data_IF_989736306583
#
_entry.id   IF_989736306583
#
_cell.length_a   1.000
_cell.length_b   1.000
_cell.length_c   1.000
_cell.angle_alpha   90.00
_cell.angle_beta   90.00
_cell.angle_gamma   90.00
#
_symmetry.space_group_name_H-M   'P 1'
#
loop_
_entity.id
_entity.type
_entity.pdbx_description
1 polymer ?
#
# COMPACT_ATOMS: atom_id res chain seq x y z
N UNK A 1 26.89 57.21 -13.23
CA UNK A 1 27.27 55.80 -13.56
C UNK A 1 26.51 55.24 -12.39
N UNK A 2 25.24 54.47 -12.91
CA UNK A 2 24.37 53.57 -12.38
C UNK A 2 24.50 52.15 -13.01
N UNK A 3 25.55 51.43 -12.18
CA UNK A 3 25.01 50.22 -12.41
C UNK A 3 23.69 48.94 -11.91
N UNK A 4 22.94 48.86 -12.68
CA UNK A 4 21.95 47.83 -12.96
C UNK A 4 22.96 46.46 -12.19
N UNK A 5 21.78 45.69 -11.07
CA UNK A 5 22.25 44.25 -10.64
C UNK A 5 20.96 43.81 -12.04
N UNK A 6 21.36 42.53 -12.22
CA UNK A 6 21.14 41.66 -12.77
C UNK A 6 20.26 40.65 -11.56
N UNK A 7 19.04 39.98 -11.21
CA UNK A 7 18.29 39.43 -10.71
C UNK A 7 17.94 38.20 -11.58
N UNK A 8 18.88 36.87 -11.29
CA UNK A 8 19.09 35.93 -12.10
C UNK A 8 17.93 35.60 -11.34
N UNK A 9 16.59 34.99 -11.93
CA UNK A 9 15.79 33.96 -12.15
C UNK A 9 15.67 32.70 -12.18
N UNK A 10 16.01 32.02 -10.59
CA UNK A 10 16.38 30.47 -10.80
C UNK A 10 15.40 29.83 -11.32
N UNK A 11 14.99 29.33 -12.34
CA UNK A 11 13.71 28.33 -13.08
C UNK A 11 13.70 27.26 -12.68
N UNK A 12 12.95 26.87 -11.27
CA UNK A 12 12.77 25.39 -10.77
C UNK A 12 12.37 24.60 -11.62
N UNK A 13 13.49 23.30 -12.01
CA UNK A 13 13.33 22.02 -12.59
C UNK A 13 12.25 21.55 -12.21
N UNK A 14 10.98 20.98 -11.85
CA UNK A 14 10.07 20.15 -11.63
C UNK A 14 10.64 18.82 -11.76
N UNK A 15 11.25 18.22 -11.33
CA UNK A 15 11.02 16.63 -11.93
C UNK A 15 10.08 16.46 -11.47
N UNK A 16 9.51 15.80 -12.90
CA UNK A 16 8.51 15.33 -12.91
C UNK A 16 8.92 13.88 -12.62
N UNK A 17 8.73 12.79 -11.39
CA UNK A 17 8.52 11.63 -11.38
C UNK A 17 8.05 10.55 -12.48
N UNK A 18 8.94 10.52 -13.19
CA UNK A 18 8.48 9.73 -13.90
C UNK A 18 7.91 8.31 -13.25
N UNK A 19 6.31 8.07 -13.46
CA UNK A 19 6.05 6.93 -13.03
C UNK A 19 6.35 5.79 -13.68
N UNK A 20 7.04 5.11 -12.98
CA UNK A 20 7.07 3.73 -13.52
C UNK A 20 6.55 2.88 -14.00
N UNK A 21 6.62 3.10 -15.62
CA UNK A 21 5.76 2.45 -16.26
C UNK A 21 6.02 0.64 -16.49
N UNK A 22 5.31 0.32 -15.02
CA UNK A 22 5.20 -1.27 -15.37
C UNK A 22 5.30 -1.88 -17.06
N UNK A 23 5.87 -2.59 -17.21
CA UNK A 23 6.08 -2.82 -18.58
C UNK A 23 4.34 -3.42 -19.01
N UNK A 24 3.42 -2.72 -19.89
CA UNK A 24 2.17 -3.49 -19.93
C UNK A 24 2.73 -5.26 -20.13
N UNK A 25 2.06 -5.91 -19.92
CA UNK A 25 2.08 -7.50 -20.16
C UNK A 25 2.19 -7.35 -21.86
N UNK A 26 3.01 -7.33 -22.11
CA UNK A 26 2.79 -7.11 -23.98
C UNK A 26 2.96 -8.80 -24.39
N UNK A 27 2.12 -9.30 -25.29
CA UNK A 27 1.88 -10.08 -25.78
C UNK A 27 2.60 -10.72 -25.40
N UNK A 28 3.02 -11.73 -25.08
CA UNK A 28 4.32 -12.82 -24.86
C UNK A 28 4.35 -13.08 -26.65
N UNK A 29 6.02 -13.24 -26.80
CA UNK A 29 6.46 -13.80 -27.66
C UNK A 29 5.69 -15.38 -27.41
N UNK A 30 5.32 -16.16 -28.06
CA UNK A 30 5.47 -18.09 -27.93
C UNK A 30 6.24 -18.32 -27.39
N UNK A 31 7.23 -18.13 -26.57
CA UNK A 31 8.17 -18.83 -25.77
C UNK A 31 7.55 -20.13 -25.48
N UNK A 32 8.39 -21.26 -25.78
CA UNK A 32 7.87 -23.00 -25.51
C UNK A 32 7.31 -23.00 -23.79
N UNK A 33 5.96 -23.33 -24.49
CA UNK A 33 4.51 -23.49 -23.36
C UNK A 33 5.57 -24.39 -22.81
N UNK A 34 5.79 -24.33 -21.60
CA UNK A 34 6.41 -25.55 -20.44
C UNK A 34 4.86 -26.30 -19.18
N UNK A 35 4.01 -26.75 -20.49
CA UNK A 35 3.30 -27.05 -19.98
C UNK A 35 2.26 -26.96 -18.79
N UNK A 36 1.03 -26.95 -18.95
CA UNK A 36 -0.22 -26.75 -17.76
C UNK A 36 0.19 -27.85 -16.81
N UNK A 37 0.19 -28.03 -15.55
CA UNK A 37 -0.11 -29.08 -14.56
C UNK A 37 -1.02 -28.72 -13.68
N UNK A 38 -2.29 -29.43 -13.75
CA UNK A 38 -3.37 -29.42 -12.70
C UNK A 38 -3.16 -30.22 -11.48
N UNK A 39 -3.43 -29.73 -10.16
CA UNK A 39 -3.05 -30.37 -9.07
C UNK A 39 -4.62 -29.95 -8.23
N UNK A 40 -4.94 -31.05 -7.63
CA UNK A 40 -5.62 -31.42 -6.82
C UNK A 40 -5.52 -31.31 -4.77
N UNK A 41 -4.26 -31.43 -4.56
CA UNK A 41 -4.30 -31.49 -2.78
C UNK A 41 -3.00 -30.92 -3.05
N UNK A 42 -2.81 -29.83 -1.51
CA UNK A 42 -1.46 -29.25 -1.35
C UNK A 42 -0.08 -30.43 -1.32
N UNK A 43 -0.09 -31.46 -1.42
CA UNK A 43 1.36 -31.97 -1.51
C UNK A 43 1.45 -31.95 -3.27
N UNK A 44 0.79 -32.63 -3.93
CA UNK A 44 0.65 -32.40 -5.31
C UNK A 44 0.85 -30.75 -5.89
N UNK A 45 0.75 -29.96 -5.65
CA UNK A 45 0.85 -28.40 -5.97
C UNK A 45 2.15 -28.02 -5.29
N UNK A 46 2.41 -28.35 -4.04
CA UNK A 46 3.84 -28.16 -3.62
C UNK A 46 5.04 -29.06 -4.50
N UNK A 47 4.52 -29.95 -4.59
CA UNK A 47 5.43 -31.15 -5.85
C UNK A 47 5.30 -30.79 -6.89
N UNK A 48 4.84 -30.20 -7.50
CA UNK A 48 4.27 -29.17 -9.05
C UNK A 48 5.18 -27.40 -8.67
N UNK A 49 5.33 -26.93 -7.80
CA UNK A 49 6.07 -25.52 -7.55
C UNK A 49 7.60 -26.23 -7.83
N UNK A 50 8.33 -27.23 -6.83
CA UNK A 50 9.59 -27.82 -6.83
C UNK A 50 9.74 -28.27 -8.03
N UNK A 51 8.93 -28.32 -8.88
CA UNK A 51 9.61 -28.56 -10.72
C UNK A 51 9.14 -27.61 -11.53
N UNK A 52 8.76 -26.90 -10.97
CA UNK A 52 8.14 -26.03 -11.83
C UNK A 52 9.71 -24.97 -12.80
N UNK A 53 9.23 -25.21 -14.10
CA UNK A 53 10.68 -24.07 -14.84
C UNK A 53 9.62 -23.32 -15.33
N UNK A 54 10.90 -22.37 -15.92
CA UNK A 54 10.54 -20.96 -16.51
C UNK A 54 8.77 -21.15 -18.00
N UNK A 55 8.32 -20.39 -17.61
CA UNK A 55 6.45 -20.56 -18.09
C UNK A 55 5.98 -21.71 -17.94
N UNK A 56 6.08 -22.58 -16.78
CA UNK A 56 5.33 -23.55 -16.23
C UNK A 56 4.05 -23.13 -15.30
N UNK A 57 2.86 -23.36 -15.80
CA UNK A 57 1.19 -22.88 -15.67
C UNK A 57 0.87 -23.90 -14.62
N UNK A 58 0.91 -23.54 -13.23
CA UNK A 58 0.19 -24.42 -12.73
C UNK A 58 -1.58 -24.29 -12.56
N UNK A 59 -2.16 -24.95 -12.06
CA UNK A 59 -3.62 -24.71 -12.26
C UNK A 59 -4.17 -25.73 -11.27
N UNK A 60 -4.43 -24.59 -10.36
CA UNK A 60 -5.18 -25.28 -8.96
C UNK A 60 -6.95 -25.56 -8.75
N UNK A 61 -7.11 -26.81 -8.71
CA UNK A 61 -8.79 -27.33 -8.49
C UNK A 61 -9.08 -26.67 -7.55
N UNK A 62 -10.38 -26.17 -7.41
CA UNK A 62 -11.33 -25.85 -6.63
C UNK A 62 -11.67 -26.92 -5.07
N UNK A 63 -11.28 -26.44 -3.84
CA UNK A 63 -10.90 -27.53 -2.81
C UNK A 63 -10.56 -26.60 -1.73
N UNK A 64 -10.43 -27.39 -0.72
CA UNK A 64 -9.77 -26.95 0.60
C UNK A 64 -8.09 -27.29 0.33
N UNK A 65 -7.30 -26.58 1.00
CA UNK A 65 -5.88 -26.97 1.04
C UNK A 65 -4.99 -26.56 2.10
N UNK A 66 -4.47 -27.61 2.92
CA UNK A 66 -3.79 -26.91 4.14
C UNK A 66 -2.82 -25.89 4.01
N UNK A 67 -1.59 -25.71 5.01
CA UNK A 67 -0.33 -24.72 4.48
C UNK A 67 0.31 -25.08 3.71
N UNK A 68 0.84 -24.14 2.71
CA UNK A 68 1.70 -24.44 1.68
C UNK A 68 2.71 -23.62 2.27
N UNK A 69 4.06 -24.31 1.76
CA UNK A 69 5.53 -24.27 1.48
C UNK A 69 6.48 -24.62 0.51
N UNK A 70 6.78 -23.34 -0.42
CA UNK A 70 8.12 -23.80 -1.24
C UNK A 70 9.28 -22.89 -1.89
N UNK A 71 10.45 -23.19 -1.57
CA UNK A 71 11.27 -22.14 -2.00
C UNK A 71 12.18 -22.37 -3.16
N UNK A 72 12.65 -21.03 -3.74
CA UNK A 72 13.44 -20.84 -5.22
C UNK A 72 12.35 -21.19 -6.18
N UNK A 73 11.29 -20.81 -6.04
CA UNK A 73 10.24 -21.23 -7.66
C UNK A 73 11.05 -20.10 -8.29
N UNK A 74 11.47 -20.61 -9.69
CA UNK A 74 12.00 -19.43 -10.42
C UNK A 74 11.47 -19.68 -11.43
N UNK A 75 10.89 -18.33 -12.36
CA UNK A 75 10.55 -18.16 -13.75
C UNK A 75 11.65 -17.65 -14.49
N UNK A 76 11.25 -16.67 -15.16
CA UNK A 76 12.26 -15.76 -15.93
C UNK A 76 11.15 -14.55 -17.37
N UNK A 77 12.12 -13.74 -17.31
CA UNK A 77 11.65 -12.69 -18.36
C UNK A 77 10.79 -13.14 -19.36
N UNK A 78 9.36 -12.92 -19.48
CA UNK A 78 8.80 -13.31 -20.18
C UNK A 78 8.33 -15.04 -20.14
N UNK A 79 8.36 -15.35 -18.83
CA UNK A 79 8.47 -16.51 -18.89
C UNK A 79 8.20 -17.32 -17.30
N UNK A 80 6.96 -16.49 -16.80
CA UNK A 80 7.21 -16.30 -14.85
C UNK A 80 6.74 -18.01 -14.55
N UNK A 81 6.48 -18.26 -13.64
CA UNK A 81 5.78 -19.87 -13.13
C UNK A 81 4.44 -19.09 -13.05
N UNK A 82 3.29 -19.34 -13.26
CA UNK A 82 2.18 -19.35 -13.20
C UNK A 82 1.29 -20.22 -12.29
N UNK A 83 1.00 -19.67 -10.85
CA UNK A 83 -0.18 -20.39 -9.95
C UNK A 83 -1.27 -19.66 -9.75
N UNK A 84 -2.18 -20.42 -10.48
CA UNK A 84 -3.56 -19.91 -11.03
C UNK A 84 -5.18 -21.17 -10.59
N UNK A 85 -6.08 -20.47 -9.89
CA UNK A 85 -7.14 -21.09 -9.93
C UNK A 85 -7.63 -21.81 -11.29
N UNK A 86 -8.24 -23.01 -10.95
CA UNK A 86 -8.60 -23.79 -12.58
C UNK A 86 -10.02 -23.49 -12.62
N UNK A 87 -10.87 -22.71 -11.81
CA UNK A 87 -11.95 -22.19 -12.00
C UNK A 87 -12.12 -21.09 -11.44
N UNK A 88 -11.97 -19.73 -11.85
CA UNK A 88 -12.03 -18.49 -11.34
C UNK A 88 -13.20 -18.24 -10.60
N UNK A 89 -14.32 -18.96 -10.66
CA UNK A 89 -15.66 -18.83 -9.95
C UNK A 89 -16.00 -19.36 -8.29
N UNK A 90 -14.88 -20.63 -8.61
CA UNK A 90 -14.39 -20.93 -7.27
C UNK A 90 -12.97 -21.38 -6.79
N UNK A 91 -12.60 -20.45 -6.64
CA UNK A 91 -10.89 -20.58 -6.94
C UNK A 91 -10.59 -21.30 -5.37
N UNK A 92 -9.37 -22.32 -5.50
CA UNK A 92 -9.02 -22.83 -4.43
C UNK A 92 -8.68 -21.94 -2.98
N UNK A 93 -9.15 -22.54 -2.02
CA UNK A 93 -9.07 -21.80 -0.01
C UNK A 93 -7.75 -22.68 0.83
N UNK A 94 -7.27 -22.15 1.12
CA UNK A 94 -6.08 -22.59 2.34
C UNK A 94 -6.39 -21.93 3.20
N UNK A 95 -6.10 -23.29 4.61
CA UNK A 95 -6.90 -22.53 5.64
C UNK A 95 -5.22 -22.24 6.51
N UNK A 96 -4.35 -22.45 6.01
CA UNK A 96 -2.66 -22.49 6.23
C UNK A 96 -2.37 -21.26 5.72
N UNK A 97 -0.78 -20.57 5.83
CA UNK A 97 -0.32 -20.05 4.93
C UNK A 97 0.20 -20.02 3.63
N UNK A 98 0.02 -20.08 3.04
CA UNK A 98 0.73 -19.61 1.43
C UNK A 98 2.01 -19.30 1.74
N UNK A 99 2.89 -19.69 1.82
CA UNK A 99 4.83 -18.98 2.26
C UNK A 99 5.66 -19.47 0.73
N UNK A 100 5.97 -18.59 0.29
CA UNK A 100 7.38 -18.85 -1.14
C UNK A 100 8.35 -17.94 0.14
N UNK A 101 9.52 -18.65 -0.58
CA UNK A 101 10.81 -18.53 -0.30
C UNK A 101 11.69 -18.11 -0.86
N UNK A 102 12.26 -17.09 -1.41
CA UNK A 102 13.13 -16.42 -2.76
C UNK A 102 12.14 -16.81 -3.79
N UNK A 103 11.30 -16.25 -4.26
CA UNK A 103 10.68 -16.48 -5.69
C UNK A 103 11.07 -15.60 -6.61
N UNK A 104 11.16 -15.73 -7.80
CA UNK A 104 11.55 -15.17 -9.07
C UNK A 104 10.70 -15.61 -10.09
N UNK A 105 9.98 -13.91 -10.34
CA UNK A 105 9.07 -14.43 -11.99
C UNK A 105 8.23 -15.24 -11.45
N UNK A 106 7.37 -14.72 -10.50
CA UNK A 106 5.79 -15.64 -10.23
C UNK A 106 4.84 -14.81 -10.44
N UNK A 107 3.95 -15.15 -10.65
CA UNK A 107 2.51 -15.25 -10.62
C UNK A 107 1.56 -15.92 -9.77
N UNK A 108 0.62 -15.02 -8.88
CA UNK A 108 -0.27 -15.95 -8.27
C UNK A 108 -1.55 -14.79 -8.45
N UNK A 109 -2.71 -16.13 -8.42
CA UNK A 109 -3.74 -15.51 -9.08
C UNK A 109 -4.73 -16.51 -8.62
N UNK A 110 -6.14 -15.29 -8.25
CA UNK A 110 -7.11 -15.57 -7.89
C UNK A 110 -7.39 -16.99 -6.68
N UNK A 111 -6.35 -16.88 -5.75
CA UNK A 111 -6.25 -17.96 -4.52
C UNK A 111 -6.79 -17.20 -3.49
N UNK A 112 -7.05 -17.95 -2.49
CA UNK A 112 -8.15 -17.58 -0.92
C UNK A 112 -6.82 -18.31 -0.11
N UNK A 113 -6.55 -17.40 1.14
CA UNK A 113 -6.72 -18.02 2.68
C UNK A 113 -7.17 -17.49 3.20
N UNK A 114 -8.15 -18.52 3.98
CA UNK A 114 -9.08 -18.30 5.01
C UNK A 114 -8.95 -18.93 6.87
N UNK A 115 -9.12 -18.17 7.70
CA UNK A 115 -8.40 -18.17 9.04
C UNK A 115 -6.81 -19.24 9.05
N UNK A 116 -6.63 -18.86 8.06
CA UNK A 116 -4.64 -18.81 9.13
C UNK A 116 -4.44 -18.44 10.07
N UNK A 117 -3.88 -19.26 10.89
CA UNK A 117 -3.56 -19.05 12.23
C UNK A 117 -2.20 -18.14 12.14
N UNK A 118 -0.82 -18.03 11.35
CA UNK A 118 -0.54 -16.69 11.27
C UNK A 118 -0.62 -16.12 9.91
N UNK A 119 0.23 -15.17 9.05
CA UNK A 119 0.22 -14.66 7.72
C UNK A 119 -0.94 -15.49 6.82
N UNK A 120 -1.60 -15.03 6.08
CA UNK A 120 -2.50 -15.44 4.79
C UNK A 120 -1.28 -15.75 3.97
N UNK A 121 -0.78 -14.74 3.05
CA UNK A 121 0.30 -14.81 1.94
C UNK A 121 1.56 -14.36 2.32
N UNK A 122 2.75 -15.00 2.50
CA UNK A 122 3.95 -14.57 2.87
C UNK A 122 5.15 -15.08 1.85
N UNK A 123 5.67 -13.86 1.67
CA UNK A 123 6.99 -13.63 0.44
C UNK A 123 7.85 -13.42 0.97
N UNK A 124 8.89 -14.07 0.66
CA UNK A 124 10.38 -13.40 1.45
C UNK A 124 11.30 -13.67 0.59
N UNK A 125 12.60 -13.32 0.91
CA UNK A 125 13.78 -13.39 0.32
C UNK A 125 15.13 -14.42 0.87
N UNK A 126 14.26 -15.43 1.81
CA UNK A 126 14.31 -16.81 2.23
C UNK A 126 16.12 -16.06 3.29
N UNK A 127 15.76 -14.58 3.92
CA UNK A 127 16.72 -14.10 4.87
C UNK A 127 18.10 -13.78 4.27
N UNK A 128 18.18 -13.56 2.64
CA UNK A 128 19.06 -13.11 2.34
C UNK A 128 19.55 -11.87 1.30
N UNK A 129 19.86 -11.14 2.26
CA UNK A 129 19.69 -9.50 2.17
C UNK A 129 20.47 -8.99 0.30
N UNK A 130 21.27 -9.61 -0.41
CA UNK A 130 22.11 -9.89 -1.24
C UNK A 130 21.40 -10.64 -2.60
N UNK A 131 20.19 -11.52 -2.59
CA UNK A 131 19.66 -11.85 -3.38
C UNK A 131 17.89 -11.65 -2.59
N UNK A 132 17.36 -10.14 -3.44
CA UNK A 132 15.90 -10.17 -3.05
C UNK A 132 14.87 -11.40 -3.85
N UNK A 133 14.13 -11.35 -3.47
CA UNK A 133 12.83 -11.97 -4.43
C UNK A 133 12.64 -11.12 -5.29
N UNK A 134 12.10 -11.29 -6.25
CA UNK A 134 11.83 -10.40 -7.38
C UNK A 134 10.72 -10.52 -8.64
N UNK A 135 9.89 -9.53 -9.17
CA UNK A 135 9.20 -9.49 -10.43
C UNK A 135 7.98 -10.41 -9.95
N UNK A 136 7.42 -10.47 -8.74
CA UNK A 136 6.13 -10.83 -8.34
C UNK A 136 5.02 -10.32 -9.05
N UNK A 137 4.28 -10.97 -9.19
CA UNK A 137 3.04 -10.52 -9.36
C UNK A 137 1.56 -11.43 -8.55
N UNK A 138 0.81 -10.66 -7.90
CA UNK A 138 -0.02 -11.19 -6.85
C UNK A 138 -1.34 -10.57 -7.34
N UNK A 139 -2.41 -11.01 -8.33
CA UNK A 139 -3.76 -10.52 -8.85
C UNK A 139 -4.79 -11.52 -8.61
N UNK A 140 -5.74 -10.47 -7.73
CA UNK A 140 -7.21 -10.97 -6.99
C UNK A 140 -7.06 -12.13 -6.05
N UNK A 141 -5.79 -12.19 -5.20
CA UNK A 141 -5.66 -12.75 -3.68
C UNK A 141 -6.98 -12.16 -2.82
N UNK A 142 -7.10 -13.15 -1.94
CA UNK A 142 -8.30 -12.78 -1.16
C UNK A 142 -7.59 -13.31 0.49
N UNK A 143 -7.30 -13.00 1.84
CA UNK A 143 -6.90 -13.11 2.31
C UNK A 143 -8.07 -12.65 4.13
N UNK A 144 -8.74 -13.54 4.64
CA UNK A 144 -9.21 -13.49 5.13
C UNK A 144 -9.39 -14.11 6.48
N UNK A 145 -9.71 -13.17 7.88
CA UNK A 145 -9.83 -13.88 9.04
C UNK A 145 -8.59 -14.13 9.40
N UNK A 146 -7.38 -13.44 9.00
CA UNK A 146 -6.16 -14.74 9.69
C UNK A 146 -5.34 -13.39 10.69
N UNK A 147 -4.59 -14.67 11.62
CA UNK A 147 -3.85 -14.40 12.70
C UNK A 147 -4.57 -14.21 13.76
N UNK A 148 -6.00 -14.33 13.96
CA UNK A 148 -6.46 -13.88 14.97
C UNK A 148 -5.90 -12.49 16.11
N UNK A 149 -5.47 -12.74 17.35
CA UNK A 149 -5.01 -11.67 17.54
C UNK A 149 -4.00 -11.27 18.48
N UNK A 150 -3.00 -11.89 16.99
CA UNK A 150 -1.57 -12.24 16.63
C UNK A 150 -1.35 -10.72 15.90
N UNK A 151 0.11 -10.68 15.95
CA UNK A 151 0.87 -9.83 14.76
C UNK A 151 1.08 -10.72 14.23
N UNK A 152 -0.11 -10.76 12.55
CA UNK A 152 0.26 -11.25 11.49
C UNK A 152 -0.78 -10.80 10.63
N UNK A 153 0.32 -10.91 9.05
CA UNK A 153 -0.21 -10.23 8.33
C UNK A 153 -1.49 -10.87 6.88
N UNK A 154 -1.94 -10.11 6.35
CA UNK A 154 -2.89 -10.73 5.62
C UNK A 154 -2.19 -10.93 4.13
N UNK A 155 -1.15 -10.19 4.30
CA UNK A 155 -0.27 -10.33 3.08
C UNK A 155 1.24 -9.55 3.33
N UNK A 156 2.24 -10.75 3.65
CA UNK A 156 3.46 -10.15 3.97
C UNK A 156 4.95 -10.15 3.20
N UNK A 157 5.17 -9.18 2.48
CA UNK A 157 6.27 -8.78 1.71
C UNK A 157 7.55 -8.84 2.46
N UNK A 158 8.85 -9.57 2.31
CA UNK A 158 9.83 -9.22 3.19
C UNK A 158 11.05 -9.18 2.14
N UNK A 159 12.24 -8.37 1.71
CA UNK A 159 12.95 -8.16 1.11
C UNK A 159 12.87 -8.68 -0.81
N UNK A 160 11.37 -7.66 -0.95
CA UNK A 160 10.71 -8.60 -2.40
C UNK A 160 11.27 -7.08 -3.17
N UNK A 161 11.66 -7.03 -4.51
CA UNK A 161 12.05 -6.11 -5.69
C UNK A 161 10.92 -6.21 -6.49
N UNK A 162 10.53 -5.33 -7.19
CA UNK A 162 9.98 -5.60 -8.73
C UNK A 162 8.47 -5.90 -8.31
N UNK A 163 7.52 -5.74 -8.00
CA UNK A 163 6.27 -6.49 -7.65
C UNK A 163 5.32 -5.87 -8.04
N UNK A 164 3.82 -6.26 -8.22
CA UNK A 164 2.40 -5.95 -8.13
C UNK A 164 1.67 -6.58 -7.84
N UNK A 165 0.92 -5.95 -6.40
CA UNK A 165 -0.25 -6.24 -6.32
C UNK A 165 -1.69 -5.54 -6.72
N UNK A 166 -2.40 -6.57 -7.27
CA UNK A 166 -3.57 -5.63 -8.11
C UNK A 166 -4.56 -6.67 -7.77
N UNK A 167 -5.84 -5.88 -7.22
CA UNK A 167 -7.21 -6.05 -7.18
C UNK A 167 -7.25 -7.33 -6.18
N UNK A 168 -6.37 -7.51 -5.17
CA UNK A 168 -6.44 -8.10 -4.23
C UNK A 168 -7.37 -7.80 -2.72
N UNK A 169 -7.99 -8.60 -2.38
CA UNK A 169 -8.71 -8.12 -1.52
C UNK A 169 -8.35 -8.51 0.45
N UNK A 170 -8.18 -7.61 1.53
CA UNK A 170 -7.72 -8.46 2.73
C UNK A 170 -8.66 -8.23 3.53
N UNK A 171 -9.44 -8.92 4.60
CA UNK A 171 -10.38 -8.41 5.63
C UNK A 171 -9.96 -9.14 7.03
N UNK A 172 -10.03 -8.06 7.71
CA UNK A 172 -10.21 -9.02 9.14
C UNK A 172 -8.81 -9.98 9.38
N UNK A 173 -7.11 -8.85 9.51
CA UNK A 173 -6.23 -9.38 9.62
C UNK A 173 -5.72 -9.54 10.66
N UNK A 174 -4.57 -10.18 11.36
CA UNK A 174 -4.53 -9.86 12.66
C UNK A 174 -3.92 -8.47 13.39
N UNK A 175 -5.31 -8.86 14.60
CA UNK A 175 -5.48 -7.66 15.37
C UNK A 175 -4.20 -6.22 15.92
N UNK A 176 -2.58 -6.88 15.16
CA UNK A 176 -1.78 -6.65 15.83
C UNK A 176 -0.75 -6.17 14.52
N UNK A 177 -1.33 -6.70 13.15
CA UNK A 177 -0.68 -7.11 12.42
C UNK A 177 -1.39 -6.00 10.78
N UNK A 178 -0.95 -6.36 9.95
CA UNK A 178 -1.31 -5.05 8.90
C UNK A 178 -2.27 -5.89 7.58
N UNK A 179 -2.79 -5.47 6.86
CA UNK A 179 -3.48 -5.92 5.63
C UNK A 179 -2.29 -6.53 4.80
N UNK A 180 -1.75 -4.83 4.55
CA UNK A 180 0.21 -5.69 3.91
C UNK A 180 0.91 -5.07 4.98
N UNK A 181 1.93 -5.78 4.94
CA UNK A 181 3.15 -5.64 5.46
C UNK A 181 4.62 -5.65 4.53
N UNK A 182 5.23 -4.09 4.03
CA UNK A 182 6.19 -4.60 3.27
C UNK A 182 7.49 -4.32 4.04
N UNK A 183 8.58 -5.10 4.28
CA UNK A 183 9.51 -4.88 5.17
C UNK A 183 10.92 -5.21 4.06
N UNK A 184 11.43 -3.87 3.84
CA UNK A 184 12.49 -3.48 2.81
C UNK A 184 12.19 -4.29 0.89
N UNK A 185 10.99 -3.34 0.69
CA UNK A 185 10.14 -4.01 -0.26
C UNK A 185 10.72 -2.71 -1.51
N UNK A 186 11.29 -3.05 -2.59
CA UNK A 186 11.53 -1.70 -3.22
C UNK A 186 10.52 -1.62 -4.77
N UNK A 187 10.45 -0.85 -5.79
CA UNK A 187 10.02 -0.88 -7.22
C UNK A 187 8.53 -1.60 -6.55
N UNK A 188 7.61 -1.29 -5.94
CA UNK A 188 6.39 -1.85 -6.22
C UNK A 188 4.98 -1.04 -6.42
N UNK A 189 3.99 -1.73 -6.77
CA UNK A 189 2.45 -0.84 -6.86
C UNK A 189 1.64 -2.05 -6.05
N UNK A 190 0.86 -1.29 -5.42
CA UNK A 190 -0.66 -1.79 -5.07
C UNK A 190 -1.94 -1.06 -5.52
N UNK A 191 -2.32 -1.48 -6.54
CA UNK A 191 -3.47 -1.14 -7.52
C UNK A 191 -4.84 -2.10 -7.41
N UNK A 192 -6.04 -0.89 -7.28
CA UNK A 192 -7.45 -1.48 -7.00
C UNK A 192 -7.50 -2.69 -6.26
N UNK A 193 -6.62 -2.31 -5.03
CA UNK A 193 -6.85 -3.66 -3.48
C UNK A 193 -7.56 -2.78 -2.98
N UNK A 194 -8.46 -3.90 -2.41
CA UNK A 194 -9.39 -3.47 -1.11
C UNK A 194 -8.92 -4.22 0.28
N UNK A 195 -8.93 -3.22 1.36
CA UNK A 195 -8.48 -3.29 3.20
C UNK A 195 -9.06 -3.17 3.50
N UNK A 196 -10.00 -4.07 4.35
CA UNK A 196 -11.51 -3.89 4.89
C UNK A 196 -11.88 -4.82 6.53
N UNK A 197 -12.87 -3.91 7.14
CA UNK A 197 -13.50 -4.75 8.29
C UNK A 197 -11.93 -4.97 9.34
N UNK A 198 -11.23 -4.17 9.83
CA UNK A 198 -10.42 -4.31 10.85
C UNK A 198 -10.99 -3.11 11.85
N UNK A 199 -11.32 -3.48 13.17
CA UNK A 199 -11.99 -2.49 13.63
C UNK A 199 -10.66 -1.66 14.37
N UNK A 200 -10.95 -0.41 14.98
CA UNK A 200 -10.21 0.33 15.22
C UNK A 200 -9.86 0.38 16.57
N UNK A 201 -8.24 0.83 16.75
CA UNK A 201 -8.57 0.98 18.19
C UNK A 201 -7.46 -0.33 18.54
N UNK A 202 -7.16 -0.78 17.85
CA UNK A 202 -6.41 -2.42 17.31
C UNK A 202 -5.29 -1.26 17.20
N UNK A 203 -4.04 -2.40 17.72
CA UNK A 203 -2.53 -1.64 16.94
C UNK A 203 -2.55 -1.93 15.00
N UNK A 204 -2.81 -2.44 14.71
CA UNK A 204 -3.25 -3.24 13.43
C UNK A 204 -3.07 -1.87 12.54
N UNK A 205 -2.61 -2.06 11.32
CA UNK A 205 -2.40 -1.08 10.12
C UNK A 205 -3.09 -1.76 8.91
N UNK A 206 -3.47 -0.60 7.94
CA UNK A 206 -4.30 -1.30 6.65
C UNK A 206 -3.07 -1.77 5.72
N UNK A 207 -2.13 -0.60 5.10
CA UNK A 207 -0.84 -1.24 4.48
C UNK A 207 0.19 -0.68 5.14
N UNK A 208 1.58 -0.65 5.17
CA UNK A 208 2.96 -0.81 5.64
C UNK A 208 4.00 -0.85 4.92
N UNK A 209 4.46 0.17 4.68
CA UNK A 209 5.98 0.15 4.12
C UNK A 209 7.00 0.77 5.03
N UNK A 210 7.65 0.12 5.40
CA UNK A 210 8.96 -0.03 6.65
C UNK A 210 10.48 -0.70 5.99
N UNK A 211 11.27 -0.61 7.34
CA UNK A 211 12.27 -1.78 6.94
C UNK A 211 13.17 -1.60 6.17
N UNK A 212 13.27 0.05 5.36
CA UNK A 212 14.17 0.40 3.70
C UNK A 212 13.53 0.38 2.91
N UNK A 213 12.14 0.04 3.09
CA UNK A 213 11.14 -0.02 1.90
C UNK A 213 11.34 1.75 0.89
N UNK A 214 11.23 1.28 -0.30
CA UNK A 214 11.37 1.96 -1.46
C UNK A 214 10.40 2.39 -2.51
N UNK A 215 10.17 3.83 -3.27
CA UNK A 215 9.79 3.72 -4.39
C UNK A 215 8.33 2.66 -4.76
N UNK A 216 7.52 3.04 -3.52
CA UNK A 216 6.25 1.88 -3.62
C UNK A 216 5.32 2.87 -4.26
N UNK A 217 4.10 2.78 -4.60
CA UNK A 217 2.91 3.31 -4.93
C UNK A 217 1.87 2.45 -4.86
N UNK A 218 0.95 3.13 -4.26
CA UNK A 218 -0.57 2.69 -3.67
C UNK A 218 -1.34 3.66 -4.27
N UNK A 219 -2.11 3.17 -5.64
CA UNK A 219 -2.81 3.59 -5.81
C UNK A 219 -4.12 2.88 -6.33
N UNK A 220 -5.90 4.05 -6.23
CA UNK A 220 -7.05 3.40 -6.90
C UNK A 220 -7.44 2.36 -5.70
N UNK A 221 -6.51 2.19 -4.51
CA UNK A 221 -7.02 0.87 -3.69
C UNK A 221 -7.97 1.71 -2.29
N UNK A 222 -8.84 0.91 -2.06
CA UNK A 222 -10.20 1.02 -1.09
C UNK A 222 -9.69 0.55 0.50
N UNK A 223 -9.75 1.76 1.36
CA UNK A 223 -9.62 1.35 2.78
C UNK A 223 -10.85 1.67 3.79
N UNK A 224 -11.06 0.77 4.04
CA UNK A 224 -12.40 0.74 5.12
C UNK A 224 -12.48 0.35 6.24
N UNK A 225 -12.30 0.74 7.24
CA UNK A 225 -11.73 0.96 8.69
C UNK A 225 -10.83 0.05 8.98
N UNK A 226 -9.50 0.06 8.32
CA UNK A 226 -8.37 -0.40 7.78
C UNK A 226 -7.69 -0.16 8.48
N UNK A 227 -7.73 -0.54 10.05
CA UNK A 227 -6.76 -0.34 11.36
C UNK A 227 -7.00 0.53 12.08
N UNK A 228 -5.94 1.22 12.82
CA UNK A 228 -5.67 2.43 13.25
C UNK A 228 -5.53 3.74 12.49
N UNK A 229 -4.12 2.92 11.51
CA UNK A 229 -3.33 3.89 10.47
C UNK A 229 -3.89 2.57 9.26
N UNK A 230 -4.71 3.63 8.23
CA UNK A 230 -5.03 2.89 7.29
C UNK A 230 -3.76 2.81 5.89
N UNK A 231 -2.88 3.80 5.91
CA UNK A 231 -1.74 3.38 5.40
C UNK A 231 -0.89 4.47 6.01
N UNK A 232 0.39 3.33 6.31
CA UNK A 232 1.35 3.97 7.24
C UNK A 232 2.63 3.88 6.14
N UNK A 233 3.27 5.13 5.91
CA UNK A 233 4.13 5.26 4.94
C UNK A 233 5.43 5.21 5.84
N UNK A 234 5.96 4.12 6.21
CA UNK A 234 7.36 3.91 7.09
C UNK A 234 6.89 3.05 8.41
N UNK A 235 7.49 3.26 9.42
CA UNK A 235 6.95 2.34 10.62
C UNK A 235 7.96 2.33 11.83
N UNK A 236 8.05 1.19 12.47
CA UNK A 236 9.15 0.83 13.38
C UNK A 236 9.38 -0.54 13.19
N UNK A 237 10.73 -0.66 12.93
CA UNK A 237 11.31 -2.11 12.29
C UNK A 237 12.55 -2.18 13.11
N UNK A 238 13.02 -3.15 13.87
CA UNK A 238 13.76 -4.02 14.67
C UNK A 238 14.94 -3.82 13.75
N UNK A 239 16.58 -3.52 14.04
CA UNK A 239 17.36 -3.06 13.29
C UNK A 239 18.20 -4.63 12.58
N UNK A 240 18.01 -5.82 13.29
CA UNK A 240 17.71 -6.74 12.47
C UNK A 240 17.06 -7.41 11.07
N UNK A 241 16.15 -6.63 11.13
CA UNK A 241 14.81 -6.75 9.90
C UNK A 241 14.80 -6.01 8.39
N UNK A 242 15.83 -4.89 8.53
CA UNK A 242 16.00 -3.90 7.72
C UNK A 242 16.63 -4.97 6.40
N UNK A 243 16.02 -4.70 5.43
CA UNK A 243 16.37 -4.89 3.73
C UNK A 243 16.84 -3.74 2.80
N UNK A 244 17.72 -4.05 1.78
CA UNK A 244 18.98 -4.51 2.51
C UNK A 244 19.47 -3.54 4.03
N UNK A 245 20.59 -3.94 4.71
CA UNK A 245 21.23 -3.03 6.01
C UNK A 245 20.85 -1.80 6.26
N UNK A 246 20.51 -0.92 7.09
CA UNK A 246 19.81 0.28 7.05
C UNK A 246 20.50 1.39 6.55
N UNK A 247 19.32 1.88 5.96
CA UNK A 247 19.62 3.14 4.97
C UNK A 247 19.71 4.44 5.57
N UNK A 248 19.25 4.55 6.56
CA UNK A 248 18.94 6.04 7.40
C UNK A 248 17.79 6.23 7.41
N UNK A 249 16.44 5.43 6.94
CA UNK A 249 14.99 5.41 7.08
C UNK A 249 14.33 4.44 7.14
N UNK A 250 13.28 4.31 7.40
CA UNK A 250 12.59 3.28 7.65
C UNK A 250 11.65 2.82 6.32
N UNK A 251 11.42 4.13 5.74
CA UNK A 251 10.72 4.35 4.28
C UNK A 251 11.10 5.47 3.32
N UNK A 252 11.17 5.53 2.08
CA UNK A 252 11.29 6.52 1.48
C UNK A 252 10.82 6.59 -0.17
N UNK A 253 10.21 7.64 -0.98
CA UNK A 253 9.95 7.97 -2.27
C UNK A 253 8.84 6.90 -2.18
N UNK A 254 7.29 7.34 -0.83
CA UNK A 254 6.12 6.35 -1.22
C UNK A 254 5.29 7.17 -1.77
N UNK A 255 4.04 7.17 -2.54
CA UNK A 255 3.11 7.73 -3.62
C UNK A 255 1.46 6.67 -2.90
N UNK A 256 0.89 7.95 -2.62
CA UNK A 256 -0.15 7.02 -1.96
C UNK A 256 -1.09 8.22 -2.93
N UNK A 257 -2.18 7.75 -3.77
CA UNK A 257 -3.22 8.73 -5.29
C UNK A 257 -3.97 7.55 -5.44
N UNK A 258 -5.18 8.47 -5.60
CA UNK A 258 -6.51 8.08 -6.36
C UNK A 258 -7.01 6.93 -5.09
N UNK A 259 -6.87 7.15 -4.14
CA UNK A 259 -7.23 6.28 -3.22
C UNK A 259 -8.48 6.44 -2.57
N UNK A 260 -9.48 6.05 -1.68
CA UNK A 260 -10.44 6.31 -1.12
C UNK A 260 -10.52 5.74 0.19
N UNK A 261 -10.86 6.54 1.61
CA UNK A 261 -10.50 5.89 2.63
C UNK A 261 -11.98 6.28 3.39
N UNK A 262 -12.44 5.19 4.20
CA UNK A 262 -13.46 5.09 5.35
C UNK A 262 -13.19 5.22 6.84
N UNK A 263 -13.17 5.96 7.47
CA UNK A 263 -13.04 5.44 8.94
C UNK A 263 -11.51 5.85 9.18
N UNK A 264 -10.64 4.90 10.09
CA UNK A 264 -9.59 5.06 10.88
C UNK A 264 -9.47 5.97 11.78
N UNK A 265 -8.53 5.63 12.57
CA UNK A 265 -8.15 6.70 13.64
C UNK A 265 -7.16 7.90 12.82
N UNK A 266 -6.35 7.11 12.30
CA UNK A 266 -5.65 8.27 11.13
C UNK A 266 -5.49 7.34 9.24
N UNK A 267 -6.50 8.36 8.63
CA UNK A 267 -5.93 7.40 7.39
C UNK A 267 -4.54 7.13 6.68
N UNK A 268 -3.75 8.04 7.41
CA UNK A 268 -2.66 8.40 6.76
C UNK A 268 -1.38 7.83 8.07
N UNK A 269 0.03 7.95 7.56
CA UNK A 269 0.70 8.30 9.00
C UNK A 269 1.74 8.08 8.21
N UNK A 270 3.03 9.03 8.13
CA UNK A 270 4.08 9.29 7.80
C UNK A 270 4.74 9.21 9.29
N UNK A 271 5.94 7.95 8.52
CA UNK A 271 6.55 7.68 10.37
C UNK A 271 7.89 7.31 9.73
N UNK A 272 8.89 7.90 10.01
CA UNK A 272 10.22 7.78 9.98
C UNK A 272 10.25 7.55 8.09
N UNK A 273 9.75 8.33 7.86
CA UNK A 273 9.82 8.08 6.26
C UNK A 273 10.75 9.89 5.28
N UNK A 274 11.17 9.08 4.34
CA UNK A 274 12.09 10.57 4.06
C UNK A 274 11.72 10.30 2.41
N UNK A 275 10.61 11.72 2.27
CA UNK A 275 9.78 11.98 1.08
C UNK A 275 8.30 10.84 0.77
N UNK A 276 7.54 11.49 0.88
CA UNK A 276 6.03 10.52 0.27
C UNK A 276 5.02 11.62 -0.22
N UNK A 277 4.13 11.47 -1.22
CA UNK A 277 3.36 12.21 -1.55
C UNK A 277 2.26 11.43 -1.51
N UNK A 278 1.25 12.26 -0.68
CA UNK A 278 -0.42 11.51 -0.73
C UNK A 278 -1.22 12.70 -1.55
N UNK A 279 -1.67 12.36 -2.52
CA UNK A 279 -2.20 13.23 -3.94
C UNK A 279 -3.77 12.67 -4.11
N UNK A 280 -4.55 13.26 -4.70
CA UNK A 280 -5.82 13.01 -5.34
C UNK A 280 -6.53 11.57 -4.96
N UNK A 281 -6.39 11.60 -3.05
CA UNK A 281 -7.18 11.19 -2.12
C UNK A 281 -8.70 11.95 -2.12
N UNK A 282 -9.87 10.71 -1.28
CA UNK A 282 -10.89 11.07 -0.92
C UNK A 282 -10.98 10.41 0.40
N UNK A 283 -11.10 11.32 1.61
CA UNK A 283 -10.94 10.64 2.94
C UNK A 283 -12.49 11.18 3.40
N UNK A 284 -13.16 10.27 3.91
CA UNK A 284 -14.33 10.10 4.54
C UNK A 284 -14.39 9.69 6.14
N UNK A 285 -14.85 11.22 6.91
CA UNK A 285 -14.96 10.82 8.65
C UNK A 285 -13.54 9.93 9.48
N UNK A 286 -11.83 10.28 8.75
CA UNK A 286 -11.31 10.26 9.93
C UNK A 286 -11.52 10.67 11.44
N UNK A 287 -10.67 9.43 12.26
CA UNK A 287 -11.62 9.85 13.82
C UNK A 287 -10.74 10.92 14.40
N UNK A 288 -9.90 10.33 14.11
CA UNK A 288 -8.46 11.13 15.63
C UNK A 288 -7.68 12.45 14.65
N UNK A 289 -7.00 11.90 13.23
CA UNK A 289 -6.51 13.20 13.12
C UNK A 289 -6.32 12.57 11.31
N UNK A 290 -6.54 13.84 10.29
CA UNK A 290 -5.99 14.00 9.03
C UNK A 290 -4.98 12.98 8.53
N UNK A 291 -3.98 12.62 9.32
CA UNK A 291 -2.86 12.46 9.08
C UNK A 291 -1.93 12.33 10.24
N UNK A 292 -0.72 11.92 10.35
CA UNK A 292 -0.02 11.70 11.24
C UNK A 292 1.93 11.81 10.94
N UNK A 293 2.58 12.48 11.39
CA UNK A 293 4.11 12.54 11.75
C UNK A 293 4.84 12.12 12.94
N UNK A 294 5.23 11.16 12.58
CA UNK A 294 6.18 10.23 13.41
C UNK A 294 7.50 10.12 13.45
N UNK A 295 8.19 9.48 14.33
CA UNK A 295 9.89 9.51 14.08
C UNK A 295 9.21 7.66 15.10
N UNK A 296 9.80 7.10 14.87
CA UNK A 296 9.50 5.83 15.70
C UNK A 296 10.63 5.15 15.87
N UNK A 297 11.44 4.99 14.78
CA UNK A 297 12.60 4.31 14.41
C UNK A 297 13.75 5.28 14.84
N UNK A 298 14.26 5.52 16.43
CA UNK A 298 15.39 6.71 16.76
C UNK A 298 17.02 6.80 16.91
N UNK A 299 17.32 5.32 16.04
CA UNK A 299 18.46 4.98 16.11
C UNK A 299 19.30 5.38 14.98
N UNK A 300 20.84 5.96 15.55
CA UNK A 300 21.99 6.82 14.87
C UNK A 300 21.66 6.67 13.71
N UNK A 301 21.94 7.68 12.97
CA UNK A 301 22.21 7.76 11.36
C UNK A 301 20.80 7.75 10.52
N UNK A 302 19.55 7.70 11.31
CA UNK A 302 18.39 7.80 10.49
C UNK A 302 17.80 9.21 10.89
N UNK A 303 17.25 9.72 9.32
CA UNK A 303 17.33 11.06 9.12
C UNK A 303 15.53 11.26 9.78
N UNK A 304 15.48 12.10 10.28
CA UNK A 304 13.98 12.89 10.95
C UNK A 304 12.76 12.09 9.71
N UNK A 305 11.75 12.08 10.07
CA UNK A 305 10.38 11.93 9.44
C UNK A 305 10.90 13.35 8.67
N UNK A 306 10.41 13.55 7.20
CA UNK A 306 10.15 14.75 6.62
C UNK A 306 10.09 14.32 4.80
N UNK A 307 9.67 15.58 4.30
CA UNK A 307 9.51 15.56 3.03
C UNK A 307 7.97 15.44 2.89
N UNK A 308 7.26 15.06 3.14
CA UNK A 308 5.83 14.56 3.36
C UNK A 308 4.80 16.02 2.73
N UNK A 309 3.75 15.32 1.20
CA UNK A 309 3.13 16.15 0.77
C UNK A 309 2.19 15.91 0.75
N UNK A 310 0.69 16.79 0.89
CA UNK A 310 -0.62 16.61 0.89
C UNK A 310 -1.34 17.10 -0.04
N UNK A 311 -1.87 16.81 -1.02
CA UNK A 311 -2.35 17.33 -1.88
C UNK A 311 -3.41 17.48 -3.06
N UNK A 312 -4.23 17.82 -3.72
CA UNK A 312 -5.43 17.53 -4.25
C UNK A 312 -6.19 16.54 -3.75
N UNK A 313 -6.12 16.16 -2.54
CA UNK A 313 -7.20 15.98 -1.65
C UNK A 313 -9.02 16.39 -1.74
N UNK A 314 -10.00 15.27 -1.37
CA UNK A 314 -10.55 15.69 -0.85
C UNK A 314 -10.83 14.95 0.77
N UNK A 315 -11.23 16.11 1.52
CA UNK A 315 -11.80 15.68 2.99
C UNK A 315 -12.87 16.18 3.44
N UNK A 316 -13.92 15.34 3.85
CA UNK A 316 -15.02 15.09 4.56
C UNK A 316 -14.92 14.43 6.31
N UNK A 317 -15.16 15.29 7.00
CA UNK A 317 -15.05 15.28 8.14
C UNK A 317 -15.80 15.70 9.15
N UNK A 318 -15.81 15.18 10.46
CA UNK A 318 -16.39 16.13 11.48
C UNK A 318 -15.74 16.43 12.59
N UNK A 319 -15.50 17.95 12.81
CA UNK A 319 -14.68 18.46 13.22
C UNK A 319 -14.65 18.13 14.70
N UNK A 320 -15.60 17.66 15.54
CA UNK A 320 -16.26 17.24 16.76
C UNK A 320 -15.41 15.83 17.07
N UNK A 321 -14.91 15.18 16.59
CA UNK A 321 -14.64 14.13 16.21
C UNK A 321 -12.80 13.91 16.24
N UNK A 322 -12.03 14.95 15.33
CA UNK A 322 -11.08 14.83 15.28
C UNK A 322 -10.76 15.22 16.81
N UNK A 323 -9.29 15.02 17.43
CA UNK A 323 -8.04 15.40 18.66
C UNK A 323 -7.67 16.42 17.93
N UNK A 324 -7.04 16.57 16.84
CA UNK A 324 -6.35 17.74 16.07
C UNK A 324 -6.02 16.88 14.61
N UNK A 325 -6.19 18.31 13.93
CA UNK A 325 -5.50 17.75 12.13
C UNK A 325 -4.78 17.11 11.90
N UNK A 326 -3.72 17.57 12.16
CA UNK A 326 -2.56 16.31 12.27
C UNK A 326 -1.74 16.39 14.19
N UNK A 327 -1.23 14.80 13.94
CA UNK A 327 -0.68 14.60 14.91
C UNK A 327 0.87 14.29 14.83
N UNK A 328 1.88 15.98 15.45
CA UNK A 328 2.99 15.67 14.94
C UNK A 328 4.02 15.32 16.39
N UNK A 329 4.91 13.91 15.94
CA UNK A 329 5.46 13.34 17.17
C UNK A 329 7.38 14.32 16.98
N UNK A 330 7.58 13.48 18.56
CA UNK A 330 9.14 14.84 18.71
C UNK A 330 9.87 13.84 17.62
N UNK A 331 11.35 14.44 17.09
CA UNK A 331 11.98 14.16 16.31
C UNK A 331 11.92 13.61 14.48
N UNK A 332 10.58 14.74 14.79
CA UNK A 332 10.16 14.91 13.20
C UNK A 332 10.89 16.32 12.46
N UNK A 333 10.56 16.46 11.23
CA UNK A 333 10.93 18.24 10.80
C UNK A 333 9.20 18.29 10.13
N UNK A 334 8.55 18.96 10.83
CA UNK A 334 7.11 19.18 10.47
C UNK A 334 7.42 20.35 9.28
N UNK A 335 8.29 21.49 9.28
CA UNK A 335 8.22 22.71 8.65
C UNK A 335 8.86 21.92 7.18
N UNK A 336 9.36 20.79 6.92
CA UNK A 336 9.67 20.04 5.47
C UNK A 336 8.44 19.69 4.69
N UNK A 337 7.20 19.41 5.38
CA UNK A 337 5.90 19.75 4.94
C UNK A 337 5.37 20.33 4.10
N UNK A 338 4.58 19.89 3.15
CA UNK A 338 3.73 20.50 2.27
C UNK A 338 2.23 20.45 1.90
N UNK A 339 1.31 21.05 1.79
CA UNK A 339 0.06 20.96 1.37
C UNK A 339 -0.33 21.83 0.35
N UNK A 340 -1.00 21.22 -0.66
CA UNK A 340 -1.95 22.06 -1.46
C UNK A 340 -2.82 21.73 -1.99
N UNK A 341 -3.80 22.73 -2.29
CA UNK A 341 -5.38 22.44 -2.98
C UNK A 341 -5.63 21.71 -2.70
N UNK A 342 -5.71 21.45 -1.38
CA UNK A 342 -6.84 20.40 -0.61
C UNK A 342 -8.28 20.91 -0.68
N UNK A 343 -9.32 19.78 -0.73
CA UNK A 343 -10.69 20.01 -0.42
C UNK A 343 -10.98 19.63 0.72
N UNK A 344 -11.62 20.89 1.79
CA UNK A 344 -11.72 20.39 2.96
C UNK A 344 -13.24 20.61 3.32
N UNK A 345 -14.49 19.73 4.11
CA UNK A 345 -15.56 20.06 4.81
C UNK A 345 -15.69 19.29 5.65
N UNK A 346 -15.76 20.14 6.73
CA UNK A 346 -16.82 19.66 8.11
C UNK A 346 -17.84 19.55 7.95
N UNK A 347 -18.58 18.37 8.20
CA UNK A 347 -20.10 18.26 8.04
C UNK A 347 -20.70 19.03 9.14
N UNK A 348 -20.25 19.33 10.29
CA UNK A 348 -20.66 20.02 11.67
C UNK A 348 -20.55 21.36 12.01
N UNK A 349 -19.48 22.30 10.90
CA UNK A 349 -19.04 23.14 11.06
C UNK A 349 -18.45 23.62 9.23
N UNK A 350 -18.98 24.13 8.81
CA UNK A 350 -18.87 24.13 7.06
C UNK A 350 -18.29 25.92 7.18
N UNK A 351 -18.61 26.77 7.88
CA UNK A 351 -17.67 27.72 7.79
C UNK A 351 -16.13 27.88 8.30
N UNK A 352 -15.60 26.36 9.33
CA UNK A 352 -14.44 26.18 10.07
C UNK A 352 -14.10 24.84 8.83
N UNK A 353 -14.17 25.09 7.87
CA UNK A 353 -13.62 23.90 7.08
C UNK A 353 -12.37 23.48 6.72
N UNK A 354 -12.11 24.56 6.42
CA UNK A 354 -10.17 24.87 6.44
C UNK A 354 -9.15 24.58 7.10
N UNK A 355 -8.83 23.46 7.90
CA UNK A 355 -7.87 23.36 9.12
C UNK A 355 -7.12 24.00 9.23
N UNK A 356 -6.60 24.54 10.26
CA UNK A 356 -4.96 24.92 10.62
C UNK A 356 -3.81 24.23 10.59
N UNK A 357 -3.31 23.60 9.90
CA UNK A 357 -2.29 22.46 9.78
C UNK A 357 -0.90 23.17 10.42
N UNK A 358 -0.10 22.28 10.60
CA UNK A 358 1.23 22.70 11.30
C UNK A 358 2.11 23.14 10.34
N UNK A 359 1.80 23.66 9.40
CA UNK A 359 2.95 24.03 7.86
C UNK A 359 1.98 24.31 6.78
N UNK A 360 2.56 25.32 6.05
CA UNK A 360 1.96 25.58 5.16
C UNK A 360 0.90 24.80 4.12
N UNK A 361 -0.21 25.93 4.11
CA UNK A 361 -1.01 24.96 2.35
C UNK A 361 -1.16 26.09 1.76
N UNK A 362 -0.60 25.58 0.42
CA UNK A 362 -0.98 26.83 -0.69
C UNK A 362 -2.36 26.07 -1.51
N UNK A 363 -3.18 27.68 -1.69
CA UNK A 363 -4.84 27.75 -2.44
C UNK A 363 -6.12 26.29 -1.69
N UNK A 364 -6.03 26.26 -0.31
CA UNK A 364 -6.76 25.62 0.44
C UNK A 364 -8.42 25.60 -0.36
N UNK A 365 -8.71 24.70 -0.58
CA UNK A 365 -10.22 25.30 -0.64
C UNK A 365 -11.77 24.80 -0.02
N UNK A 366 -12.45 24.97 0.80
CA UNK A 366 -13.50 24.15 1.46
C UNK A 366 -14.65 25.01 1.45
N UNK A 367 -15.44 24.43 3.06
CA UNK A 367 -17.04 25.35 3.36
C UNK A 367 -17.82 24.75 2.66
N UNK A 368 -17.84 24.15 1.39
CA UNK A 368 -18.84 23.57 0.40
C UNK A 368 -18.70 22.35 0.34
N UNK A 369 -20.34 21.16 0.62
CA UNK A 369 -20.24 20.25 0.31
C UNK A 369 -19.46 19.96 -0.89
N UNK A 370 -18.54 18.92 -1.08
CA UNK A 370 -18.25 18.19 -2.22
C UNK A 370 -18.93 17.78 -3.26
N UNK A 371 -20.01 16.84 -2.40
CA UNK A 371 -21.29 16.12 -3.38
C UNK A 371 -20.71 15.07 -3.89
N UNK A 372 -20.23 14.25 -2.86
CA UNK A 372 -20.27 12.67 -2.78
C UNK A 372 -21.51 11.83 -2.94
N UNK A 373 -21.26 10.18 -3.59
CA UNK A 373 -22.62 10.17 -4.60
C UNK A 373 -23.38 9.46 -3.48
N UNK A 374 -22.93 8.55 -2.37
CA UNK A 374 -23.20 7.97 -1.90
C UNK A 374 -22.50 7.53 -0.61
N UNK A 375 -22.20 7.94 0.17
CA UNK A 375 -21.34 8.39 1.23
C UNK A 375 -21.79 7.19 2.35
N UNK A 376 -23.28 6.68 2.02
CA UNK A 376 -23.53 6.35 3.65
C UNK A 376 -23.15 4.88 3.06
N UNK A 377 -23.26 4.43 1.82
CA UNK A 377 -23.00 2.87 1.10
C UNK A 377 -21.41 2.94 0.54
N UNK A 378 -20.98 4.01 0.91
CA UNK A 378 -19.37 4.30 0.51
C UNK A 378 -19.32 4.20 -0.66
N UNK A 379 -19.66 5.00 -1.49
CA UNK A 379 -19.60 5.58 -2.86
C UNK A 379 -19.23 7.18 -3.03
N UNK A 380 -18.06 7.02 -2.41
CA UNK A 380 -17.42 8.92 -2.79
C UNK A 380 -16.32 8.89 -3.79
N UNK A 381 -17.30 8.74 -4.81
CA UNK A 381 -16.90 9.12 -6.27
C UNK A 381 -18.06 11.25 -6.02
N UNK A 382 -17.30 11.90 -7.09
CA UNK A 382 -18.43 13.06 -7.27
C UNK A 382 -19.13 13.49 -7.60
N UNK A 383 -20.21 13.74 -7.55
CA UNK A 383 -21.76 13.72 -8.31
C UNK A 383 -21.19 14.96 -9.39
N UNK A 384 -21.68 14.76 -10.65
CA UNK A 384 -21.74 15.59 -11.94
C UNK A 384 -22.42 16.96 -11.00
N UNK A 385 -21.67 17.97 -11.31
CA UNK A 385 -21.61 19.25 -10.72
C UNK A 385 -21.14 19.51 -9.69
N UNK A 386 -20.21 18.98 -8.66
CA UNK A 386 -19.33 19.05 -8.08
C UNK A 386 -18.60 20.12 -7.88
N UNK A 387 -18.24 20.94 -6.91
CA UNK A 387 -17.72 22.03 -6.97
C UNK A 387 -16.21 21.51 -6.58
N UNK A 388 -16.04 20.38 -5.94
CA UNK A 388 -14.63 19.55 -5.64
C UNK A 388 -14.04 19.04 -7.01
N UNK A 389 -14.39 19.47 -8.19
CA UNK A 389 -13.97 18.73 -9.73
C UNK A 389 -12.73 19.25 -9.41
N UNK A 390 -11.67 18.23 -9.92
CA UNK A 390 -10.03 18.44 -10.19
C UNK A 390 -9.48 18.31 -8.76
N UNK A 391 -10.15 17.40 -7.39
CA UNK A 391 -10.15 16.91 -6.25
C UNK A 391 -9.97 15.54 -5.68
N UNK A 392 -9.22 14.81 -5.15
CA UNK A 392 -10.19 13.38 -4.92
C UNK A 392 -9.54 12.23 -5.80
N UNK A 393 -9.94 11.18 -5.27
CA UNK A 393 -10.09 10.32 -5.94
C UNK A 393 -10.54 9.95 -7.37
N UNK A 394 -11.55 10.78 -7.94
CA UNK A 394 -12.07 10.90 -9.31
C UNK A 394 -11.10 11.56 -10.61
N UNK A 395 -10.08 12.65 -9.70
CA UNK A 395 -9.03 13.41 -10.37
C UNK A 395 -8.06 13.23 -10.45
N UNK A 396 -7.77 11.85 -10.30
CA UNK A 396 -6.39 11.10 -10.67
C UNK A 396 -6.59 10.91 -12.09
N UNK A 397 -5.51 11.09 -12.92
CA UNK A 397 -5.30 10.62 -14.72
C UNK A 397 -5.36 9.29 -14.81
#
# INVERSE_FOLDING_TARGET
MHRLRAVAVVAGVAAGVAGATWPACGAAAPGADAGEVAVSTTEALAAALRAAKPGTTILVAPGRYGSLSAAGVAGAPGAPVRVRAADRADPPSFTGTVHLQDPSWVELEDLRVEGAAGNGFNLDDGGTFESPAHHLVLRRLRSRDCGGAANADGIKLSGVQDFLLEECTVERWGRQGSAVDMVGCMRGELRGCTFRDREEGTASSGVQAKGGSSDIVIRRCRFEHAGERAVNLGGSTGMAYFRPRPQGYEAKNLTVEGCTFIGSNAPVAFVGVDGAVVRFNTFLRPRAWFFRILQETTEPGFVPCRGGRFEDNVVVYRRRELRTPVNVGPGTLPDSFRAARNWWFAEDDPAGSVPKLPFPETAPAGGTDPGLRDPANGDLRLREGSPARGHGADALP
#
